data_IF_527743363389
#
_entry.id   IF_527743363389
#
_cell.length_a   1.000
_cell.length_b   1.000
_cell.length_c   1.000
_cell.angle_alpha   90.00
_cell.angle_beta   90.00
_cell.angle_gamma   90.00
#
_symmetry.space_group_name_H-M   'P 1'
#
loop_
_entity.id
_entity.type
_entity.pdbx_description
1 polymer ?
#
# COMPACT_ATOMS: atom_id res chain seq x y z
N UNK A 1 8.05 -1.63 -12.30
CA UNK A 1 6.41 -1.22 -11.97
C UNK A 1 5.91 -1.87 -10.49
N UNK A 2 4.87 -1.05 -10.05
CA UNK A 2 4.22 -1.40 -8.72
C UNK A 2 2.89 -1.88 -9.17
N UNK A 3 1.90 -2.48 -8.08
CA UNK A 3 0.75 -2.74 -8.47
C UNK A 3 -0.04 -2.88 -6.78
N UNK A 4 -1.28 -2.11 -6.47
CA UNK A 4 -1.34 -2.25 -5.34
C UNK A 4 -2.56 -2.00 -5.04
N UNK A 5 -3.55 -2.55 -3.89
CA UNK A 5 -4.72 -1.75 -3.87
C UNK A 5 -4.97 -0.74 -2.54
N UNK A 6 -3.61 -0.13 -2.22
CA UNK A 6 -3.60 1.08 -1.39
C UNK A 6 -4.73 2.15 -1.71
N UNK A 7 -5.43 2.72 -0.96
CA UNK A 7 -6.33 3.49 -1.15
C UNK A 7 -5.64 4.75 -1.93
N UNK A 8 -6.34 5.79 -2.62
CA UNK A 8 -5.60 6.66 -3.06
C UNK A 8 -5.58 8.10 -2.39
N UNK A 9 -7.30 8.39 -1.93
CA UNK A 9 -7.66 9.87 -1.39
C UNK A 9 -7.28 9.58 0.04
N UNK A 10 -7.89 10.30 0.91
CA UNK A 10 -8.13 10.17 2.53
C UNK A 10 -8.29 8.84 3.07
N UNK A 11 -7.84 8.43 3.95
CA UNK A 11 -7.67 7.20 5.27
C UNK A 11 -7.36 7.60 6.40
N UNK A 12 -8.29 8.13 7.18
CA UNK A 12 -8.37 8.06 8.44
C UNK A 12 -7.86 9.63 8.81
N UNK A 13 -6.81 9.85 9.13
CA UNK A 13 -6.22 11.50 9.39
C UNK A 13 -5.19 11.50 8.26
N UNK A 14 -5.04 10.73 7.13
CA UNK A 14 -3.69 10.53 6.21
C UNK A 14 -4.74 11.41 4.98
N UNK A 15 -4.58 12.40 4.63
CA UNK A 15 -5.24 13.43 3.87
C UNK A 15 -4.94 13.12 2.05
N UNK A 16 -3.43 12.34 1.86
CA UNK A 16 -3.13 12.05 0.68
C UNK A 16 -2.60 10.01 0.91
N UNK A 17 -2.71 9.39 0.73
CA UNK A 17 -2.56 7.88 0.77
C UNK A 17 -1.12 7.88 -0.03
N UNK A 18 -1.38 8.53 -1.35
CA UNK A 18 -0.45 8.42 -2.26
C UNK A 18 0.72 8.89 -2.00
N UNK A 19 0.42 9.82 -1.61
CA UNK A 19 1.98 10.84 -0.97
C UNK A 19 2.60 10.26 0.10
N UNK A 20 1.65 9.94 1.36
CA UNK A 20 1.86 9.11 2.25
C UNK A 20 2.81 7.68 2.07
N UNK A 21 2.52 6.61 1.38
CA UNK A 21 3.11 5.56 0.33
C UNK A 21 4.34 6.38 0.10
N UNK A 22 4.36 6.86 -1.27
CA UNK A 22 5.48 7.78 -1.75
C UNK A 22 6.86 7.72 -0.56
N UNK A 23 6.10 8.86 0.52
CA UNK A 23 7.35 9.16 1.49
C UNK A 23 7.77 7.96 2.03
N UNK A 24 6.97 6.88 2.84
CA UNK A 24 7.73 5.48 3.09
C UNK A 24 8.89 4.80 2.08
N UNK A 25 7.89 4.70 0.92
CA UNK A 25 8.94 3.89 -0.14
C UNK A 25 10.28 5.00 -0.75
N UNK A 26 10.57 5.86 -0.21
CA UNK A 26 11.13 6.62 0.03
C UNK A 26 12.57 6.72 0.46
N UNK A 27 12.23 6.54 2.08
CA UNK A 27 12.68 6.40 2.78
C UNK A 27 13.50 4.70 2.96
N UNK A 28 13.22 4.01 2.55
CA UNK A 28 13.04 2.62 2.03
C UNK A 28 14.11 2.85 0.67
N UNK A 29 14.12 3.31 0.35
CA UNK A 29 15.22 3.60 -1.03
C UNK A 29 14.79 3.25 -2.19
N UNK A 30 13.17 2.97 -2.09
CA UNK A 30 12.55 2.04 -2.95
C UNK A 30 12.05 3.03 -4.12
N UNK A 31 12.58 2.88 -5.53
CA UNK A 31 12.05 3.78 -6.53
C UNK A 31 11.62 3.38 -8.11
N UNK A 32 10.06 3.19 -7.92
CA UNK A 32 9.65 2.32 -8.69
C UNK A 32 9.43 3.35 -9.91
N UNK A 33 9.73 4.29 -9.68
CA UNK A 33 9.59 5.22 -11.57
C UNK A 33 10.67 5.24 -12.22
N UNK A 34 12.04 4.83 -11.73
CA UNK A 34 12.89 4.97 -12.60
C UNK A 34 12.73 3.82 -13.36
N UNK A 35 12.47 2.73 -13.14
CA UNK A 35 12.17 1.39 -13.62
C UNK A 35 11.28 1.01 -14.25
N UNK A 36 10.06 2.09 -14.09
CA UNK A 36 8.67 1.66 -14.87
C UNK A 36 8.68 2.06 -16.56
N UNK A 37 7.98 1.16 -17.24
CA UNK A 37 7.90 1.47 -18.69
C UNK A 37 6.99 2.70 -19.01
N UNK A 38 5.89 3.17 -17.16
CA UNK A 38 4.73 3.71 -18.02
C UNK A 38 5.35 4.86 -16.64
N UNK A 39 5.52 6.47 -17.54
CA UNK A 39 5.94 7.73 -16.84
C UNK A 39 4.45 8.53 -16.62
N UNK A 40 3.79 8.34 -16.78
CA UNK A 40 2.37 8.98 -17.06
C UNK A 40 1.59 9.45 -15.94
N UNK A 41 1.34 9.76 -14.96
CA UNK A 41 0.33 10.46 -14.32
C UNK A 41 -1.08 10.09 -14.81
N UNK A 42 -1.51 9.30 -14.44
CA UNK A 42 -3.39 8.84 -14.87
C UNK A 42 -4.24 8.55 -13.85
N UNK A 43 -5.36 9.66 -13.52
CA UNK A 43 -6.39 9.45 -12.54
C UNK A 43 -7.66 8.43 -13.13
N UNK A 44 -8.61 7.33 -13.09
CA UNK A 44 -9.29 7.03 -13.31
C UNK A 44 -10.30 7.53 -12.53
N UNK A 45 -11.04 8.45 -13.99
CA UNK A 45 -12.50 9.27 -13.31
C UNK A 45 -13.37 8.31 -12.57
N UNK A 46 -13.57 7.23 -14.00
CA UNK A 46 -14.93 6.53 -14.52
C UNK A 46 -15.02 5.67 -12.76
N UNK A 47 -14.23 5.58 -11.77
CA UNK A 47 -13.91 4.58 -10.62
C UNK A 47 -14.07 5.73 -9.42
N UNK A 48 -15.17 5.18 -9.26
CA UNK A 48 -15.42 6.14 -8.11
C UNK A 48 -15.46 5.36 -6.49
N UNK A 49 -14.51 4.60 -6.16
CA UNK A 49 -14.51 4.15 -4.45
C UNK A 49 -14.68 5.33 -3.21
N UNK A 50 -14.68 4.63 -2.39
CA UNK A 50 -15.19 5.42 -0.84
C UNK A 50 -13.73 5.81 -0.50
N UNK A 51 -12.70 5.33 -1.20
CA UNK A 51 -11.16 5.80 -0.40
C UNK A 51 -10.36 6.61 -1.87
N UNK A 52 -10.84 6.55 -2.68
CA UNK A 52 -10.04 7.41 -3.93
C UNK A 52 -10.67 6.56 -4.85
N UNK A 53 -9.79 7.46 -6.31
CA UNK A 53 -10.06 6.75 -7.63
C UNK A 53 -8.57 5.72 -8.24
N UNK A 54 -8.52 4.56 -8.54
CA UNK A 54 -7.39 4.39 -8.91
C UNK A 54 -6.80 5.52 -9.69
N UNK A 55 -5.46 5.39 -9.69
CA UNK A 55 -4.43 5.95 -9.91
C UNK A 55 -2.42 5.09 -10.55
N UNK A 56 -2.67 5.92 -11.59
CA UNK A 56 -1.24 5.61 -11.71
C UNK A 56 -0.72 6.68 -11.22
N UNK A 57 0.66 6.46 -10.97
CA UNK A 57 1.46 7.82 -10.27
C UNK A 57 3.16 6.98 -9.87
N UNK A 58 4.09 7.51 -10.60
CA UNK A 58 5.30 7.39 -9.89
C UNK A 58 5.44 6.09 -10.23
N UNK A 59 5.56 5.25 -11.41
CA UNK A 59 5.68 3.69 -11.83
C UNK A 59 4.52 3.01 -11.02
N UNK A 60 3.57 3.18 -10.17
CA UNK A 60 2.78 2.53 -9.07
C UNK A 60 1.35 2.77 -9.74
N UNK A 61 0.57 1.76 -10.03
CA UNK A 61 -0.30 1.28 -10.12
C UNK A 61 -1.45 0.79 -9.03
N UNK A 62 -2.17 2.52 -8.50
CA UNK A 62 -3.05 2.32 -7.03
C UNK A 62 -4.08 1.67 -7.42
N UNK A 63 -4.98 0.67 -7.01
CA UNK A 63 -6.12 -0.01 -7.52
C UNK A 63 -7.25 0.72 -6.50
N UNK A 64 -6.77 0.99 -5.35
CA UNK A 64 -7.70 1.51 -4.42
C UNK A 64 -8.93 0.29 -3.66
N UNK A 65 -10.11 0.30 -3.95
CA UNK A 65 -10.88 -0.85 -3.25
C UNK A 65 -10.80 -1.60 -4.96
N UNK A 66 -10.28 -1.32 -6.21
CA UNK A 66 -10.79 -2.39 -7.03
C UNK A 66 -10.18 -3.62 -7.91
N UNK A 67 -10.53 -4.14 -8.02
CA UNK A 67 -9.91 -5.45 -8.79
C UNK A 67 -8.12 -5.10 -9.37
N UNK A 68 -7.32 -5.64 -9.38
CA UNK A 68 -6.18 -5.65 -9.39
C UNK A 68 -5.91 -5.75 -11.47
N UNK A 69 -6.57 -6.37 -11.97
CA UNK A 69 -6.68 -7.31 -13.41
C UNK A 69 -7.42 -5.90 -14.14
N UNK A 70 -8.15 -5.85 -13.58
CA UNK A 70 -9.34 -4.73 -14.05
C UNK A 70 -8.73 -3.40 -14.58
N UNK A 71 -8.09 -2.47 -13.35
CA UNK A 71 -7.65 -1.71 -13.49
C UNK A 71 -6.37 -1.41 -14.08
N UNK A 72 -5.34 -2.80 -14.29
CA UNK A 72 -4.49 -3.05 -14.90
C UNK A 72 -4.64 -2.80 -16.75
N UNK A 73 -5.64 -3.49 -16.88
CA UNK A 73 -6.24 -3.15 -18.69
C UNK A 73 -6.61 -1.93 -18.37
N UNK A 74 -7.10 -1.13 -17.79
CA UNK A 74 -7.47 0.11 -18.29
C UNK A 74 -6.69 0.66 -18.40
N UNK A 75 -5.40 0.72 -17.56
CA UNK A 75 -3.78 1.75 -17.48
C UNK A 75 -3.53 1.00 -18.57
N UNK A 76 -3.49 -0.05 -19.09
CA UNK A 76 -2.49 -0.36 -20.59
C UNK A 76 -2.95 0.02 -21.75
N UNK A 77 -4.94 0.25 -21.56
CA UNK A 77 -5.69 0.94 -22.42
C UNK A 77 -5.43 2.75 -22.95
N UNK A 78 -4.93 2.79 -21.11
CA UNK A 78 -4.69 4.24 -21.61
C UNK A 78 -3.53 4.94 -21.85
N UNK A 79 -2.40 4.11 -21.90
CA UNK A 79 -1.17 4.39 -22.18
C UNK A 79 -0.42 3.90 -23.41
N UNK A 80 -1.99 3.32 -23.92
CA UNK A 80 -1.23 2.14 -25.40
C UNK A 80 -0.25 1.23 -25.20
N UNK A 81 -0.04 0.79 -24.18
CA UNK A 81 1.44 0.25 -23.83
C UNK A 81 0.32 -1.32 -23.44
N UNK A 82 1.13 -2.24 -24.62
CA UNK A 82 0.92 -3.77 -24.16
C UNK A 82 2.42 -4.54 -23.91
N UNK A 83 3.02 -4.77 -22.44
CA UNK A 83 3.93 -5.88 -22.70
C UNK A 83 3.69 -6.65 -23.79
N UNK A 84 4.88 -7.61 -23.98
CA UNK A 84 4.55 -8.89 -24.42
C UNK A 84 4.44 -10.37 -23.92
N UNK A 85 4.96 -10.13 -22.09
CA UNK A 85 5.38 -10.60 -21.10
C UNK A 85 5.03 -9.89 -19.33
N UNK A 86 4.53 -10.57 -18.62
CA UNK A 86 4.81 -10.25 -17.12
C UNK A 86 5.11 -11.03 -16.06
N UNK A 87 5.91 -11.09 -15.21
CA UNK A 87 5.84 -11.31 -14.37
C UNK A 87 5.30 -10.79 -12.75
N UNK A 88 4.49 -11.25 -12.41
CA UNK A 88 3.74 -10.63 -11.20
C UNK A 88 4.23 -11.52 -9.82
N UNK A 89 4.10 -10.64 -8.78
CA UNK A 89 4.66 -11.19 -7.19
C UNK A 89 3.42 -10.69 -6.68
N UNK A 90 2.56 -11.46 -6.10
CA UNK A 90 1.54 -11.19 -4.95
C UNK A 90 1.46 -12.36 -3.62
N UNK A 91 1.09 -11.62 -2.52
CA UNK A 91 0.40 -12.23 -1.73
C UNK A 91 -0.90 -12.78 -1.44
N UNK A 92 -1.62 -12.44 -2.31
CA UNK A 92 -2.61 -12.50 -2.42
C UNK A 92 -3.09 -13.43 -4.24
N UNK A 93 -3.68 -14.81 -3.68
CA UNK A 93 -4.02 -16.05 -4.92
C UNK A 93 -5.08 -15.03 -6.01
N UNK A 94 -6.17 -14.39 -5.31
CA UNK A 94 -7.15 -13.18 -6.09
C UNK A 94 -6.80 -12.69 -6.73
N UNK A 95 -5.43 -11.55 -6.07
CA UNK A 95 -5.02 -10.79 -7.26
C UNK A 95 -3.80 -11.78 -8.37
N UNK A 96 -3.22 -12.33 -7.82
CA UNK A 96 -2.50 -13.07 -9.22
C UNK A 96 -3.83 -14.16 -10.01
N UNK A 97 -4.70 -14.45 -9.62
CA UNK A 97 -5.69 -14.99 -10.39
C UNK A 97 -6.60 -13.78 -10.92
N UNK A 98 -6.93 -12.21 -10.60
CA UNK A 98 -7.83 -11.44 -11.82
C UNK A 98 -6.41 -11.19 -13.06
N UNK A 99 -5.27 -10.74 -12.56
CA UNK A 99 -4.38 -10.58 -13.26
C UNK A 99 -4.13 -10.98 -14.55
N UNK A 100 -3.81 -12.90 -14.39
CA UNK A 100 -3.39 -13.69 -15.26
C UNK A 100 -5.26 -13.80 -16.36
N UNK A 101 -6.18 -13.57 -15.61
CA UNK A 101 -7.59 -13.51 -16.81
C UNK A 101 -7.30 -12.64 -17.26
N UNK A 102 -6.93 -11.24 -16.88
CA UNK A 102 -6.92 -9.98 -17.96
C UNK A 102 -5.24 -9.85 -19.00
N UNK A 103 -4.52 -10.60 -17.90
CA UNK A 103 -3.79 -11.09 -19.31
C UNK A 103 -3.63 -11.67 -20.09
N UNK A 104 -4.72 -13.21 -19.84
CA UNK A 104 -5.01 -14.05 -21.00
C UNK A 104 -5.66 -13.30 -21.81
N UNK A 105 -6.45 -12.67 -21.79
CA UNK A 105 -7.56 -11.91 -22.76
C UNK A 105 -6.94 -10.92 -23.41
N UNK A 106 -5.78 -10.00 -23.00
CA UNK A 106 -4.81 -9.76 -23.78
C UNK A 106 -4.21 -10.20 -24.81
N UNK A 107 -3.86 -11.41 -24.78
CA UNK A 107 -2.90 -12.22 -24.91
C UNK A 107 -1.65 -11.76 -24.28
N UNK A 108 -1.18 -11.64 -23.02
CA UNK A 108 -0.36 -11.11 -22.95
C UNK A 108 0.36 -12.78 -22.09
N UNK A 109 1.92 -13.06 -21.89
CA UNK A 109 2.07 -14.18 -21.58
C UNK A 109 2.63 -13.58 -19.84
N UNK A 110 1.97 -14.68 -19.17
CA UNK A 110 1.83 -14.31 -17.80
C UNK A 110 2.61 -15.21 -16.34
N UNK A 111 2.82 -14.75 -15.88
CA UNK A 111 4.24 -15.65 -14.65
C UNK A 111 3.57 -15.20 -13.58
N UNK A 112 2.88 -15.73 -12.51
CA UNK A 112 2.50 -15.26 -11.38
C UNK A 112 3.57 -16.44 -10.50
N UNK A 113 3.57 -15.87 -9.08
CA UNK A 113 4.31 -16.10 -8.07
C UNK A 113 3.54 -15.62 -6.77
N UNK A 114 3.11 -16.59 -6.44
CA UNK A 114 2.85 -16.11 -4.63
C UNK A 114 4.11 -16.28 -3.90
N UNK A 115 3.56 -14.79 -3.04
CA UNK A 115 4.58 -14.27 -1.85
C UNK A 115 4.32 -14.87 -0.78
N UNK A 116 4.96 -16.05 -0.48
CA UNK A 116 4.39 -16.84 1.20
C UNK A 116 5.27 -16.48 2.30
N UNK A 117 6.22 -15.23 2.01
CA UNK A 117 6.87 -14.73 3.06
C UNK A 117 6.53 -13.96 4.32
N UNK A 118 5.12 -13.58 4.28
CA UNK A 118 4.16 -13.26 4.86
C UNK A 118 3.75 -14.36 6.28
N UNK A 119 4.05 -15.89 5.74
CA UNK A 119 3.40 -16.69 6.18
C UNK A 119 4.64 -17.26 6.98
N UNK A 120 5.66 -16.98 6.65
CA UNK A 120 6.68 -17.54 7.18
C UNK A 120 7.00 -16.44 8.83
N UNK A 121 7.09 -15.18 8.43
CA UNK A 121 7.25 -14.39 9.28
C UNK A 121 6.29 -14.46 10.63
N UNK A 122 6.89 -15.03 11.74
CA UNK A 122 5.66 -15.43 13.10
C UNK A 122 5.02 -13.58 13.46
N UNK A 123 3.92 -14.16 13.56
CA UNK A 123 3.06 -12.91 13.35
C UNK A 123 3.16 -12.28 15.34
N UNK A 124 3.76 -10.84 15.41
CA UNK A 124 4.00 -10.44 16.58
C UNK A 124 3.10 -10.76 17.71
N UNK A 125 3.24 -11.33 18.86
CA UNK A 125 2.09 -11.12 19.84
C UNK A 125 1.70 -9.77 20.19
N UNK A 126 0.53 -9.52 19.92
CA UNK A 126 0.11 -7.97 19.96
C UNK A 126 -0.66 -8.24 21.37
N UNK A 127 0.04 -6.89 22.01
CA UNK A 127 -0.59 -6.81 23.43
C UNK A 127 -1.79 -5.38 23.07
N UNK A 128 -3.17 -6.24 23.13
CA UNK A 128 -4.10 -5.06 23.00
C UNK A 128 -4.21 -3.73 23.87
N UNK A 129 -3.42 -3.64 24.89
CA UNK A 129 -3.34 -2.73 25.85
C UNK A 129 -2.21 -1.48 25.05
N UNK A 130 -1.17 -2.21 24.82
CA UNK A 130 -0.24 -1.19 24.20
C UNK A 130 -0.68 -0.67 22.49
N UNK A 131 -1.02 -1.53 21.92
CA UNK A 131 -1.70 -1.15 20.99
C UNK A 131 -2.68 -0.28 20.52
N UNK A 132 -3.87 -0.16 21.67
CA UNK A 132 -4.37 1.06 22.40
C UNK A 132 -3.92 2.15 22.36
N UNK A 133 -2.60 2.06 23.65
CA UNK A 133 -1.78 3.51 23.84
C UNK A 133 -1.48 3.74 22.44
N UNK A 134 -0.80 3.13 21.68
CA UNK A 134 0.10 3.82 20.17
C UNK A 134 -0.93 4.21 19.59
N UNK A 135 -2.42 3.69 19.29
CA UNK A 135 -3.18 4.47 18.03
C UNK A 135 -3.90 5.73 19.00
N UNK A 136 -3.87 5.56 20.41
CA UNK A 136 -4.06 7.13 20.85
C UNK A 136 -3.20 8.03 20.58
N UNK A 137 -1.78 7.49 20.71
CA UNK A 137 -0.81 8.24 20.43
C UNK A 137 -0.76 9.25 18.80
N UNK A 138 -1.14 7.97 17.78
CA UNK A 138 -1.11 8.12 16.65
C UNK A 138 -2.24 9.22 16.42
N UNK A 139 -3.42 9.12 16.67
CA UNK A 139 -4.81 10.46 16.71
C UNK A 139 -4.17 11.66 16.87
N UNK A 140 -3.46 11.37 18.25
CA UNK A 140 -2.93 12.86 18.80
C UNK A 140 -1.74 13.66 18.52
N UNK A 141 -0.88 13.04 18.08
CA UNK A 141 0.51 13.44 17.93
C UNK A 141 1.13 12.91 16.39
N UNK A 142 0.37 12.24 15.61
CA UNK A 142 0.29 11.79 14.01
C UNK A 142 1.63 11.76 14.52
N UNK A 143 2.40 10.40 15.55
CA UNK A 143 3.28 9.61 15.55
C UNK A 143 2.85 7.92 15.63
N UNK A 144 3.50 7.02 15.02
CA UNK A 144 3.76 6.14 14.99
C UNK A 144 4.79 5.57 16.40
N UNK A 145 4.66 5.08 17.12
CA UNK A 145 6.03 4.71 17.98
C UNK A 145 6.14 3.16 18.02
N UNK A 146 7.46 2.92 18.09
CA UNK A 146 7.94 1.31 18.15
C UNK A 146 7.69 0.81 19.28
N UNK A 147 7.48 -0.49 19.92
CA UNK A 147 7.47 -1.07 21.19
C UNK A 147 8.48 -0.60 22.08
N UNK A 148 9.77 -0.27 21.56
CA UNK A 148 10.99 0.57 22.56
C UNK A 148 10.07 1.77 23.43
N UNK A 149 10.04 2.45 21.87
CA UNK A 149 9.29 4.27 22.49
C UNK A 149 7.99 3.93 22.93
N UNK A 150 7.64 3.24 22.95
CA UNK A 150 6.15 3.52 23.65
C UNK A 150 6.26 3.08 24.65
N UNK A 151 7.46 1.72 25.27
CA UNK A 151 7.50 1.21 26.69
C UNK A 151 7.99 2.84 27.25
N UNK A 152 9.09 3.55 27.17
CA UNK A 152 9.20 4.77 27.19
C UNK A 152 8.80 5.87 27.53
N UNK A 153 7.63 5.85 26.20
CA UNK A 153 6.94 7.05 27.17
C UNK A 153 6.00 6.74 28.37
N UNK A 154 5.53 5.50 28.15
CA UNK A 154 4.41 5.27 29.22
C UNK A 154 4.90 5.47 30.82
N UNK A 155 6.37 5.13 30.76
CA UNK A 155 7.08 5.15 31.93
C UNK A 155 7.35 6.69 32.32
N UNK A 156 7.72 7.22 31.40
CA UNK A 156 7.87 9.26 31.32
C UNK A 156 6.17 9.71 32.13
N UNK A 157 5.40 9.30 31.46
CA UNK A 157 3.90 9.52 31.73
C UNK A 157 3.86 9.15 33.03
N UNK A 158 3.62 7.30 33.81
CA UNK A 158 3.51 7.23 34.78
C UNK A 158 4.25 8.17 35.98
N UNK A 159 5.87 8.56 36.03
CA UNK A 159 6.52 9.32 36.86
C UNK A 159 6.09 10.76 37.06
N UNK A 160 5.54 11.21 35.78
CA UNK A 160 4.97 12.45 36.23
C UNK A 160 3.43 12.77 37.03
N UNK A 161 2.77 11.54 36.56
CA UNK A 161 1.49 11.16 37.75
C UNK A 161 2.11 10.94 38.92
N UNK A 162 3.13 10.97 39.28
CA UNK A 162 3.20 10.28 41.01
C UNK A 162 3.84 11.57 41.67
N UNK A 163 4.43 12.26 40.71
CA UNK A 163 5.26 13.72 41.50
C UNK A 163 4.47 15.25 41.74
N UNK A 164 3.15 14.58 40.66
CA UNK A 164 2.00 15.73 40.98
C UNK A 164 0.73 15.46 42.34
N UNK A 165 1.38 14.61 42.80
CA UNK A 165 0.26 14.40 43.89
C UNK A 165 1.31 14.58 45.25
#
# INVERSE_FOLDING_TARGET
>A
MGLTKLPTGKFGIIEDMIAWRMHELTELKVNFQEFSPLKDEIIIEDYNAGYGKPTLKDGIIYTAEYDKGIVFEYVLSKTNYYPQSIIFIDDIEENLLSLQKTCNKLKINYQGFEFTGSAIIPEPKLDAQLEKIRFEILEKEYKWLTDEELKKHILSSSILSTVSN
#
